data_IF_539664200540
#
_entry.id   IF_539664200540
#
_cell.length_a   1.000
_cell.length_b   1.000
_cell.length_c   1.000
_cell.angle_alpha   90.00
_cell.angle_beta   90.00
_cell.angle_gamma   90.00
#
_symmetry.space_group_name_H-M   'P 1'
#
loop_
_entity.id
_entity.type
_entity.pdbx_description
1 polymer ?
#
# COMPACT_ATOMS: atom_id res chain seq x y z
N UNK A 1 -13.54 -1.75 15.63
CA UNK A 1 -13.12 -3.31 15.60
C UNK A 1 -13.03 -3.48 17.23
N UNK A 2 -12.83 -1.87 17.67
CA UNK A 2 -12.22 -2.04 19.41
C UNK A 2 -12.83 -0.45 19.58
N UNK A 3 -13.81 -0.55 20.65
CA UNK A 3 -13.45 1.24 21.70
C UNK A 3 -12.35 1.05 22.28
N UNK A 4 -11.80 2.27 22.71
CA UNK A 4 -11.10 1.94 23.98
C UNK A 4 -10.36 3.58 24.17
N UNK A 5 -9.21 3.79 25.12
CA UNK A 5 -8.88 5.16 25.25
C UNK A 5 -7.21 5.68 24.47
N UNK A 6 -6.74 6.98 24.56
CA UNK A 6 -5.46 7.26 23.67
C UNK A 6 -6.13 7.61 22.64
N UNK A 7 -4.59 7.61 21.35
CA UNK A 7 -4.71 8.08 19.83
C UNK A 7 -5.08 6.72 19.49
N UNK A 8 -5.99 6.88 18.84
CA UNK A 8 -6.80 5.83 17.75
C UNK A 8 -5.96 5.72 16.77
N UNK A 9 -5.91 4.10 16.11
CA UNK A 9 -5.54 3.44 15.50
C UNK A 9 -6.33 3.35 14.59
N UNK A 10 -5.74 3.75 13.19
CA UNK A 10 -6.66 3.35 11.81
C UNK A 10 -5.77 2.15 11.17
N UNK A 11 -6.20 1.23 10.42
CA UNK A 11 -6.03 0.14 9.36
C UNK A 11 -6.61 0.12 8.49
N UNK A 12 -5.62 -0.47 7.16
CA UNK A 12 -5.95 -0.66 5.86
C UNK A 12 -5.49 -1.87 5.97
N UNK A 13 -6.37 -2.77 5.10
CA UNK A 13 -5.57 -3.63 4.49
C UNK A 13 -5.47 -3.90 3.02
N UNK A 14 -3.98 -4.78 2.48
CA UNK A 14 -4.22 -4.64 1.38
C UNK A 14 -5.24 -5.33 0.60
N UNK A 15 -5.05 -5.28 -1.50
CA UNK A 15 -5.70 -6.12 -1.75
C UNK A 15 -5.76 -7.59 -1.79
N UNK A 16 -5.01 -8.49 -1.29
CA UNK A 16 -4.95 -9.83 -0.84
C UNK A 16 -5.24 -10.16 0.35
N UNK A 17 -5.59 -9.21 0.90
CA UNK A 17 -6.25 -9.48 2.75
C UNK A 17 -7.71 -8.77 2.89
N UNK A 18 -8.11 -7.73 1.60
CA UNK A 18 -8.96 -6.79 1.94
C UNK A 18 -10.45 -7.48 2.21
N UNK A 19 -10.71 -8.86 1.98
CA UNK A 19 -12.15 -9.40 2.51
C UNK A 19 -11.88 -10.16 3.34
N UNK A 20 -10.64 -10.10 4.23
CA UNK A 20 -11.35 -10.59 5.43
C UNK A 20 -11.74 -9.37 6.42
N UNK A 21 -12.87 -9.61 7.44
CA UNK A 21 -13.96 -9.81 7.98
C UNK A 21 -13.33 -9.39 9.49
N UNK A 22 -13.73 -8.05 10.37
CA UNK A 22 -13.48 -8.27 12.23
C UNK A 22 -12.44 -7.19 11.60
N UNK A 23 -10.92 -8.14 12.50
CA UNK A 23 -10.03 -8.27 12.33
C UNK A 23 -8.70 -8.43 11.54
N UNK A 24 -9.38 -9.32 11.25
CA UNK A 24 -7.97 -10.02 10.19
C UNK A 24 -6.87 -10.23 10.75
N UNK A 25 -6.02 -10.03 10.12
CA UNK A 25 -4.20 -10.07 10.71
C UNK A 25 -4.13 -8.98 12.37
N UNK A 26 -4.58 -8.53 12.06
CA UNK A 26 -4.37 -6.46 12.73
C UNK A 26 -3.88 -7.01 14.03
N UNK A 27 -5.56 -8.05 14.85
CA UNK A 27 -5.36 -7.79 16.48
C UNK A 27 -4.12 -7.70 16.66
N UNK A 28 -3.18 -9.15 16.34
CA UNK A 28 -1.91 -9.37 17.11
C UNK A 28 -1.28 -8.18 17.22
N UNK A 29 -0.69 -7.84 15.92
CA UNK A 29 -0.08 -7.02 15.22
C UNK A 29 -0.22 -5.18 16.71
N UNK A 30 -1.63 -5.04 15.91
CA UNK A 30 -2.10 -3.83 17.13
C UNK A 30 -2.08 -3.82 18.28
N UNK A 31 -2.55 -5.20 18.91
CA UNK A 31 -2.79 -5.25 20.83
C UNK A 31 -0.94 -4.79 21.06
N UNK A 32 -0.06 -5.42 20.59
CA UNK A 32 1.20 -5.54 20.73
C UNK A 32 1.82 -4.13 21.31
N UNK A 33 1.20 -3.22 20.40
CA UNK A 33 1.94 -1.68 20.69
C UNK A 33 1.01 -0.67 21.16
N UNK A 34 -0.27 -0.88 20.70
CA UNK A 34 -1.69 -0.24 21.37
C UNK A 34 -2.44 -0.77 22.04
N UNK A 35 -2.79 -2.03 23.31
CA UNK A 35 -3.13 -2.27 23.60
C UNK A 35 -4.75 -2.05 23.90
N UNK A 36 -4.45 -0.33 24.21
CA UNK A 36 -6.03 0.14 24.86
C UNK A 36 -6.22 1.23 23.88
N UNK A 37 -5.73 1.05 22.55
CA UNK A 37 -6.14 2.43 21.04
C UNK A 37 -7.65 1.47 21.31
N UNK A 38 -8.53 2.83 21.12
CA UNK A 38 -9.49 2.58 19.91
C UNK A 38 -8.79 2.24 18.49
N UNK A 39 -9.97 1.38 17.53
CA UNK A 39 -9.13 0.81 16.60
C UNK A 39 -10.41 0.61 15.56
N UNK A 40 -9.88 1.47 14.11
CA UNK A 40 -10.80 1.95 13.08
C UNK A 40 -10.59 0.98 11.73
N UNK A 41 -11.43 0.64 10.95
CA UNK A 41 -11.02 0.09 9.90
C UNK A 41 -11.40 0.93 8.63
N UNK A 42 -10.05 1.58 7.84
CA UNK A 42 -10.77 1.74 6.76
C UNK A 42 -10.42 1.24 5.71
N UNK A 43 -12.29 0.82 5.08
CA UNK A 43 -12.51 -0.09 3.91
C UNK A 43 -11.61 0.78 2.34
N UNK A 44 -11.40 0.51 1.56
CA UNK A 44 -11.06 0.55 0.02
C UNK A 44 -11.49 -0.36 -0.28
N UNK A 45 -11.89 0.03 -1.85
CA UNK A 45 -12.20 -1.26 -2.92
C UNK A 45 -12.06 -1.89 -4.06
N UNK A 46 -12.47 -3.46 -3.83
CA UNK A 46 -12.06 -4.68 -4.63
C UNK A 46 -11.92 -5.14 -5.45
N UNK A 47 -12.81 -4.13 -6.60
CA UNK A 47 -13.99 -4.56 -7.66
C UNK A 47 -12.65 -5.29 -8.52
N UNK A 48 -11.71 -5.37 -8.81
CA UNK A 48 -10.69 -5.56 -9.16
C UNK A 48 -9.75 -6.89 -8.95
N UNK A 49 -9.98 -7.40 -8.01
CA UNK A 49 -9.04 -8.57 -7.02
C UNK A 49 -8.75 -9.94 -7.98
N UNK A 50 -9.96 -10.13 -8.87
CA UNK A 50 -9.33 -11.27 -9.80
C UNK A 50 -8.89 -11.03 -10.31
N UNK A 51 -9.03 -9.87 -11.40
CA UNK A 51 -7.98 -9.58 -12.29
C UNK A 51 -6.56 -8.59 -11.71
N UNK A 52 -6.30 -8.64 -10.55
CA UNK A 52 -5.46 -8.24 -9.77
C UNK A 52 -4.27 -9.41 -9.63
N UNK A 53 -5.21 -10.87 -9.28
CA UNK A 53 -4.37 -11.99 -9.00
C UNK A 53 -3.83 -12.62 -10.20
N UNK A 54 -4.77 -12.03 -11.03
CA UNK A 54 -4.04 -13.00 -12.25
C UNK A 54 -2.98 -12.28 -13.45
N UNK A 55 -2.57 -10.89 -12.96
CA UNK A 55 -1.42 -9.56 -12.88
C UNK A 55 0.01 -10.54 -12.11
N UNK A 56 -0.80 -11.28 -11.05
CA UNK A 56 0.24 -11.68 -9.93
C UNK A 56 1.13 -12.77 -10.30
N UNK A 57 -0.37 -14.13 -11.17
CA UNK A 57 0.14 -15.05 -11.64
C UNK A 57 1.13 -15.13 -12.87
N UNK A 58 1.14 -14.13 -14.01
CA UNK A 58 1.94 -13.82 -15.01
C UNK A 58 3.28 -13.23 -14.55
N UNK A 59 2.86 -12.15 -13.63
CA UNK A 59 4.41 -11.95 -13.20
C UNK A 59 5.43 -12.83 -12.29
N UNK A 60 4.52 -13.62 -11.58
CA UNK A 60 5.88 -14.46 -11.25
C UNK A 60 5.93 -15.94 -11.55
N UNK A 61 5.61 -15.77 -13.00
CA UNK A 61 5.78 -17.08 -13.95
C UNK A 61 5.35 -18.20 -13.51
N UNK A 62 4.22 -17.83 -12.64
CA UNK A 62 3.12 -19.04 -12.34
C UNK A 62 2.92 -20.18 -13.84
N UNK A 63 3.66 -21.44 -13.81
CA UNK A 63 2.88 -22.19 -15.13
C UNK A 63 1.83 -22.31 -15.44
N UNK A 64 0.36 -21.92 -14.87
CA UNK A 64 -0.79 -21.67 -14.28
C UNK A 64 -1.28 -20.13 -14.92
N UNK A 65 -0.20 -20.14 -15.25
CA UNK A 65 -0.46 -18.30 -15.65
C UNK A 65 -0.06 -18.10 -17.56
N UNK A 66 0.59 -19.28 -18.14
CA UNK A 66 0.70 -19.33 -19.79
C UNK A 66 -0.63 -19.17 -20.68
N UNK A 67 -1.71 -19.20 -20.56
CA UNK A 67 -2.64 -19.02 -21.29
C UNK A 67 -3.45 -17.21 -20.80
N UNK A 68 -2.99 -16.97 -19.70
CA UNK A 68 -3.11 -15.60 -19.45
C UNK A 68 -2.14 -14.66 -19.86
N UNK A 69 -0.62 -15.09 -20.18
CA UNK A 69 0.34 -14.32 -21.13
C UNK A 69 0.14 -14.71 -22.40
N UNK A 70 -0.33 -15.67 -22.92
CA UNK A 70 -0.74 -15.09 -24.28
C UNK A 70 -1.47 -14.62 -24.82
N UNK A 71 -2.84 -14.38 -24.05
CA UNK A 71 -3.93 -13.55 -23.73
C UNK A 71 -3.32 -11.90 -24.41
N UNK A 72 -2.55 -11.68 -22.98
CA UNK A 72 -2.47 -10.02 -22.75
C UNK A 72 -1.10 -10.02 -24.46
N UNK A 73 0.19 -11.30 -24.62
CA UNK A 73 0.84 -10.93 -25.99
C UNK A 73 0.10 -11.23 -27.02
N UNK A 74 -1.11 -11.13 -27.06
CA UNK A 74 -2.08 -11.31 -28.27
C UNK A 74 -2.86 -10.04 -28.21
N UNK A 75 -2.75 -9.42 -27.51
CA UNK A 75 -3.69 -7.89 -27.11
C UNK A 75 -2.33 -7.01 -27.61
N UNK A 76 -1.12 -7.18 -27.47
CA UNK A 76 -0.19 -6.50 -27.24
C UNK A 76 -0.18 -6.15 -28.93
N UNK A 77 0.66 -7.66 -29.26
CA UNK A 77 0.44 -7.48 -31.00
C UNK A 77 -0.43 -6.81 -31.78
N UNK A 78 -2.01 -6.93 -31.33
CA UNK A 78 -2.78 -6.24 -31.91
C UNK A 78 -2.75 -4.58 -31.94
N UNK A 79 -1.97 -4.20 -30.68
CA UNK A 79 -2.16 -2.85 -30.73
C UNK A 79 -1.14 -2.81 -31.46
N UNK A 80 0.30 -3.06 -31.27
CA UNK A 80 1.22 -2.71 -32.07
C UNK A 80 1.22 -2.87 -33.70
N UNK A 81 0.32 -3.42 -34.25
CA UNK A 81 -0.02 -3.00 -35.56
C UNK A 81 -0.60 -1.62 -36.35
N UNK A 82 -0.68 -0.52 -34.94
CA UNK A 82 -1.91 0.66 -35.50
C UNK A 82 -0.46 1.08 -35.29
N UNK A 83 -0.02 1.95 -36.65
CA UNK A 83 1.29 2.66 -36.61
C UNK A 83 0.50 4.33 -36.11
N UNK A 84 1.51 5.08 -35.48
CA UNK A 84 0.82 6.05 -34.89
C UNK A 84 0.19 6.33 -33.56
N UNK A 85 -1.11 5.25 -33.64
CA UNK A 85 -2.51 4.69 -32.26
C UNK A 85 -1.74 4.03 -31.51
N UNK A 86 -1.13 3.38 -32.11
CA UNK A 86 -0.52 1.41 -31.24
C UNK A 86 -0.27 1.85 -29.42
N UNK A 87 0.98 2.77 -29.73
CA UNK A 87 1.54 2.97 -28.24
C UNK A 87 0.10 4.10 -27.41
N UNK A 88 -0.64 5.00 -28.02
CA UNK A 88 -1.36 5.68 -26.92
C UNK A 88 -2.42 4.48 -26.16
N UNK A 89 -3.23 3.58 -27.41
CA UNK A 89 -3.90 2.81 -27.25
C UNK A 89 -3.38 2.16 -25.92
N UNK A 90 -1.92 1.63 -26.26
CA UNK A 90 -1.07 0.51 -25.26
C UNK A 90 -0.84 1.37 -24.37
N UNK A 91 -0.85 2.81 -23.95
CA UNK A 91 -0.67 3.41 -22.43
C UNK A 91 -2.32 3.47 -22.07
N UNK A 92 -3.14 3.57 -23.10
CA UNK A 92 -4.76 3.77 -22.50
C UNK A 92 -5.00 2.66 -22.13
N UNK A 93 -4.19 0.89 -22.47
CA UNK A 93 -4.95 0.15 -21.79
C UNK A 93 -3.74 -0.61 -20.44
N UNK A 94 -2.80 0.44 -20.45
CA UNK A 94 -1.89 -0.23 -19.13
C UNK A 94 -2.66 1.00 -18.06
N UNK A 95 -3.38 2.23 -18.13
CA UNK A 95 -4.01 2.97 -17.51
C UNK A 95 -5.72 1.89 -17.10
N UNK A 96 -5.88 1.05 -17.84
CA UNK A 96 -7.19 0.33 -17.68
C UNK A 96 -6.83 -0.59 -17.11
N UNK A 97 -5.37 -0.82 -16.69
CA UNK A 97 -4.81 -2.01 -16.08
C UNK A 97 -5.64 -2.12 -14.26
N UNK A 98 -5.73 -3.32 -14.01
CA UNK A 98 -6.28 -3.35 -12.78
C UNK A 98 -5.52 -2.60 -11.83
N UNK A 99 -4.58 -3.26 -12.04
CA UNK A 99 -3.45 -2.69 -10.87
C UNK A 99 -3.92 -0.74 -10.83
N UNK A 100 -3.14 -0.60 -11.91
CA UNK A 100 -3.45 1.40 -11.95
C UNK A 100 -4.83 1.95 -11.15
N UNK A 101 -6.04 0.81 -11.93
CA UNK A 101 -7.26 1.36 -11.14
C UNK A 101 -7.05 1.16 -9.22
N UNK A 102 -6.80 -0.06 -8.79
CA UNK A 102 -6.28 -0.65 -7.52
C UNK A 102 -5.60 0.71 -7.27
N UNK A 103 -4.64 1.22 -7.51
CA UNK A 103 -3.59 2.02 -7.38
C UNK A 103 -4.72 3.34 -6.73
N UNK A 104 -5.55 4.08 -7.89
CA UNK A 104 -6.17 4.75 -7.59
C UNK A 104 -7.02 5.15 -6.98
N UNK A 105 -7.59 4.16 -6.78
CA UNK A 105 -9.04 4.11 -5.83
C UNK A 105 -8.43 4.09 -4.47
N UNK A 106 -6.74 3.28 -4.06
CA UNK A 106 -6.30 3.15 -2.61
C UNK A 106 -5.98 5.25 -2.66
N UNK A 107 -5.50 5.90 -3.46
CA UNK A 107 -5.36 6.92 -3.20
C UNK A 107 -6.57 7.74 -3.33
N UNK A 108 -7.43 8.10 -3.75
CA UNK A 108 -8.70 8.58 -3.67
C UNK A 108 -9.09 8.29 -2.05
N UNK A 109 -8.98 6.86 -1.47
CA UNK A 109 -9.49 6.42 0.05
C UNK A 109 -8.87 7.04 0.62
N UNK A 110 -7.65 7.45 0.35
CA UNK A 110 -6.63 8.14 1.38
C UNK A 110 -6.66 9.50 1.49
N UNK A 111 -7.21 10.36 0.26
CA UNK A 111 -7.80 11.64 0.01
C UNK A 111 -8.59 12.14 1.24
N UNK A 112 -9.76 11.12 0.62
CA UNK A 112 -11.23 10.89 1.46
C UNK A 112 -10.92 10.74 2.87
N UNK A 113 -9.82 9.86 3.44
CA UNK A 113 -9.57 9.59 4.83
C UNK A 113 -8.60 10.84 5.57
N UNK A 114 -8.08 11.57 4.67
CA UNK A 114 -7.34 12.99 5.20
C UNK A 114 -8.61 14.02 5.60
N UNK A 115 -9.31 14.45 4.79
CA UNK A 115 -10.58 14.91 5.05
C UNK A 115 -11.02 14.46 5.98
N UNK A 116 -11.69 13.48 6.51
CA UNK A 116 -12.32 12.98 7.33
C UNK A 116 -11.60 13.21 8.52
N UNK A 117 -10.08 12.99 8.81
CA UNK A 117 -9.36 13.15 9.70
C UNK A 117 -9.23 14.94 10.88
N UNK A 118 -8.79 15.50 9.33
CA UNK A 118 -9.20 17.06 9.62
C UNK A 118 -10.01 17.43 9.74
N UNK A 119 -11.66 16.93 9.71
CA UNK A 119 -12.92 17.75 10.87
C UNK A 119 -12.72 16.79 11.92
N UNK A 120 -12.62 15.47 12.32
CA UNK A 120 -12.81 15.07 13.63
C UNK A 120 -11.73 16.13 14.76
N UNK A 121 -12.52 16.22 16.02
CA UNK A 121 -12.01 16.60 17.37
C UNK A 121 -10.89 16.03 17.66
N UNK A 122 -10.57 14.64 17.23
CA UNK A 122 -9.43 13.44 17.44
C UNK A 122 -7.83 14.48 17.65
N UNK A 123 -7.03 14.86 18.28
CA UNK A 123 -5.98 15.31 17.93
C UNK A 123 -5.26 14.94 17.33
N UNK A 124 -4.96 13.27 17.02
CA UNK A 124 -3.94 12.46 16.44
C UNK A 124 -4.54 11.55 16.35
N UNK A 125 -3.80 10.59 15.05
CA UNK A 125 -3.76 9.31 14.29
C UNK A 125 -2.69 8.52 15.10
N UNK A 126 -2.78 6.77 14.74
CA UNK A 126 -1.37 6.30 14.19
C UNK A 126 -1.97 5.56 13.00
N UNK A 127 -1.47 5.39 11.81
CA UNK A 127 -2.08 4.63 10.62
C UNK A 127 -0.86 3.77 10.29
N UNK A 128 -1.75 2.25 10.27
CA UNK A 128 -1.23 0.94 9.79
C UNK A 128 -1.64 0.93 8.66
N UNK A 129 -1.02 0.28 7.46
CA UNK A 129 -1.53 0.02 5.97
C UNK A 129 -0.44 -1.29 5.08
N UNK A 130 -1.06 -2.12 5.22
CA UNK A 130 -0.21 -3.35 4.23
C UNK A 130 -0.73 -3.26 2.84
N UNK A 131 0.37 -2.94 2.28
CA UNK A 131 0.30 -3.21 0.59
C UNK A 131 -0.17 -1.61 0.50
N UNK A 132 -1.61 -1.98 -0.75
CA UNK A 132 -2.45 -1.14 -1.18
C UNK A 132 -3.07 -0.32 -0.22
N UNK A 133 -3.18 -0.62 1.35
CA UNK A 133 -3.97 -0.42 2.19
C UNK A 133 -2.46 0.89 2.58
N UNK A 134 -0.96 0.20 2.79
CA UNK A 134 0.04 1.25 3.51
C UNK A 134 0.10 2.31 2.36
N UNK A 135 -0.73 2.63 0.67
CA UNK A 135 -1.04 3.79 0.56
C UNK A 135 -1.93 4.42 0.48
N UNK A 136 -2.93 3.63 1.28
CA UNK A 136 -4.03 4.53 2.01
C UNK A 136 -3.78 5.66 2.39
N UNK A 137 -2.73 4.71 3.94
CA UNK A 137 -2.12 5.83 5.31
C UNK A 137 -1.34 6.79 4.54
N UNK A 138 0.00 6.48 3.33
CA UNK A 138 0.80 7.42 3.16
C UNK A 138 0.05 8.47 2.17
N UNK A 139 -0.80 8.40 1.57
CA UNK A 139 -1.52 9.42 0.57
C UNK A 139 -2.25 10.54 1.84
N UNK A 140 -3.09 9.87 2.77
CA UNK A 140 -3.62 10.12 3.83
C UNK A 140 -2.83 11.26 4.74
N UNK A 141 -1.76 10.99 4.98
CA UNK A 141 -0.42 11.63 5.57
C UNK A 141 -0.13 12.41 4.99
N UNK A 142 0.27 12.78 3.75
CA UNK A 142 0.94 13.78 2.69
C UNK A 142 -0.35 14.73 2.55
N UNK A 143 -1.23 14.35 2.11
CA UNK A 143 -2.36 15.26 1.79
C UNK A 143 -2.91 16.07 3.21
N UNK A 144 -2.59 15.40 4.42
CA UNK A 144 -2.99 16.39 5.87
C UNK A 144 -1.22 17.23 6.26
N UNK A 145 0.06 16.34 5.75
CA UNK A 145 1.19 17.34 5.71
C UNK A 145 1.15 18.75 4.89
N UNK A 146 0.16 18.74 3.81
CA UNK A 146 -0.01 19.99 2.96
C UNK A 146 -0.92 21.26 3.36
N UNK A 147 -1.69 20.68 4.69
CA UNK A 147 -2.44 21.60 5.12
C UNK A 147 -1.75 22.54 6.22
N UNK A 148 -2.68 23.61 6.57
CA UNK A 148 -2.50 24.26 7.99
C UNK A 148 -2.81 23.98 9.24
N UNK A 149 -1.87 23.70 10.15
CA UNK A 149 -2.27 23.66 11.61
C UNK A 149 -1.40 22.33 12.10
N UNK A 150 -1.54 21.50 12.98
CA UNK A 150 -0.72 20.91 13.82
C UNK A 150 -1.06 19.48 13.05
N UNK A 151 0.36 19.08 13.44
CA UNK A 151 0.66 17.79 12.56
C UNK A 151 -0.47 16.34 13.47
N UNK A 152 -1.35 16.25 12.43
CA UNK A 152 -2.54 15.39 12.88
C UNK A 152 -2.09 13.74 12.86
N UNK A 153 -1.20 13.40 12.75
CA UNK A 153 -0.45 12.04 12.40
C UNK A 153 0.46 11.58 13.47
N UNK A 154 0.66 11.18 14.54
CA UNK A 154 1.31 10.69 15.66
C UNK A 154 2.60 9.66 15.04
N UNK A 155 2.06 8.63 14.22
CA UNK A 155 3.14 7.48 13.72
C UNK A 155 2.60 7.05 12.97
N UNK A 156 3.25 6.31 12.00
CA UNK A 156 2.54 5.74 10.54
C UNK A 156 3.74 4.01 10.66
N UNK A 157 2.96 2.98 10.52
CA UNK A 157 3.58 1.77 10.34
C UNK A 157 3.12 1.31 8.93
N UNK A 158 3.74 0.96 7.92
CA UNK A 158 3.36 0.50 6.57
C UNK A 158 4.79 -0.75 6.76
N UNK A 159 3.51 -1.58 5.88
CA UNK A 159 4.05 -3.36 6.17
C UNK A 159 3.86 -3.55 4.22
N UNK A 160 4.83 -4.24 3.67
CA UNK A 160 5.18 -4.21 2.15
C UNK A 160 4.29 -3.60 1.73
N UNK A 161 4.53 -2.21 1.83
CA UNK A 161 4.12 -0.97 0.83
C UNK A 161 4.02 -0.93 -0.30
N UNK A 162 2.47 -0.32 -0.94
CA UNK A 162 2.29 -0.61 -2.45
C UNK A 162 2.87 0.75 -2.99
N UNK A 163 3.79 1.40 -2.41
CA UNK A 163 4.27 3.04 -2.43
C UNK A 163 5.74 3.12 -3.74
N UNK A 164 5.69 4.01 -4.42
CA UNK A 164 6.84 3.82 -5.53
C UNK A 164 7.87 4.36 -4.87
N UNK A 165 9.15 3.89 -5.40
CA UNK A 165 10.53 4.27 -4.67
C UNK A 165 11.44 6.01 -4.83
N UNK A 166 10.30 6.37 -5.79
CA UNK A 166 10.93 7.32 -6.67
C UNK A 166 10.19 8.86 -6.28
N UNK A 167 9.65 9.12 -5.02
CA UNK A 167 8.93 10.36 -4.36
C UNK A 167 9.83 11.17 -3.87
N UNK A 168 9.41 12.73 -3.77
CA UNK A 168 10.28 13.36 -2.65
C UNK A 168 9.59 13.43 -1.26
N UNK A 169 9.73 12.74 0.14
CA UNK A 169 9.14 12.14 1.47
C UNK A 169 9.36 13.32 2.31
N UNK A 170 9.61 14.63 2.00
CA UNK A 170 9.74 15.42 2.79
C UNK A 170 8.38 15.96 3.48
N UNK A 171 7.33 16.10 2.17
CA UNK A 171 5.35 16.39 3.16
C UNK A 171 5.45 14.95 3.90
N UNK A 172 5.80 13.77 3.50
CA UNK A 172 5.18 12.64 4.51
C UNK A 172 6.41 13.08 5.86
N UNK A 173 7.76 12.89 5.75
CA UNK A 173 8.15 13.33 7.10
C UNK A 173 7.52 14.35 7.79
N UNK A 174 7.15 15.45 7.61
CA UNK A 174 6.72 17.02 7.85
C UNK A 174 5.38 16.22 8.57
N UNK A 175 4.49 15.33 8.05
CA UNK A 175 3.09 14.98 8.15
C UNK A 175 2.95 14.10 9.49
N UNK A 176 4.31 13.55 10.38
CA UNK A 176 4.09 12.61 11.16
C UNK A 176 4.88 13.66 12.31
N UNK A 177 4.18 13.10 13.69
CA UNK A 177 5.05 13.75 14.91
C UNK A 177 6.44 12.91 15.19
N UNK A 178 6.42 12.09 15.29
CA UNK A 178 6.77 10.56 15.34
C UNK A 178 7.78 10.18 14.50
N UNK A 179 7.39 8.97 13.79
CA UNK A 179 8.24 8.34 12.82
C UNK A 179 6.49 7.83 11.60
N UNK A 180 7.89 7.09 10.80
CA UNK A 180 7.11 6.31 9.29
C UNK A 180 7.82 5.33 9.30
N UNK A 181 7.42 4.42 10.07
CA UNK A 181 7.78 2.82 9.92
C UNK A 181 7.96 1.92 8.79
N UNK A 182 8.65 1.78 7.57
CA UNK A 182 8.35 0.87 6.78
C UNK A 182 9.04 -0.71 6.97
N UNK A 183 8.30 -1.29 7.04
CA UNK A 183 8.22 -2.55 7.26
C UNK A 183 8.85 -3.22 5.75
N UNK A 184 9.67 -3.91 5.24
CA UNK A 184 10.05 -4.57 3.58
C UNK A 184 10.38 -5.32 3.68
N UNK A 185 10.11 -6.33 2.57
CA UNK A 185 11.01 -7.70 2.60
C UNK A 185 11.26 -7.92 1.24
N UNK A 186 12.36 -8.31 1.10
CA UNK A 186 13.21 -8.73 -0.53
C UNK A 186 12.53 -9.90 -0.72
N UNK A 187 12.01 -11.04 0.16
CA UNK A 187 11.10 -12.11 -0.45
C UNK A 187 9.66 -11.77 -0.92
N UNK A 188 8.84 -10.10 -0.37
CA UNK A 188 7.71 -10.18 -0.85
C UNK A 188 7.79 -9.93 -2.48
N UNK A 189 7.54 -11.76 -2.63
CA UNK A 189 7.29 -11.57 -4.40
C UNK A 189 6.26 -10.89 -5.76
N UNK A 190 4.92 -10.95 -4.42
CA UNK A 190 3.48 -10.12 -4.85
C UNK A 190 4.04 -8.67 -5.45
N UNK A 191 4.58 -7.97 -4.51
CA UNK A 191 4.90 -6.64 -5.10
C UNK A 191 6.05 -6.32 -5.99
N UNK A 192 7.30 -7.53 -6.15
CA UNK A 192 8.15 -6.97 -6.75
C UNK A 192 7.05 -7.84 -8.62
N UNK A 193 6.35 -8.71 -8.37
CA UNK A 193 5.81 -9.14 -9.73
C UNK A 193 4.79 -8.61 -10.25
N UNK A 194 4.07 -7.65 -9.61
CA UNK A 194 3.18 -6.71 -10.07
C UNK A 194 3.89 -5.36 -10.45
N UNK A 195 4.82 -4.91 -9.63
CA UNK A 195 5.36 -3.76 -10.45
C UNK A 195 6.78 -3.90 -11.69
N UNK A 196 6.66 -5.36 -11.77
CA UNK A 196 7.72 -5.17 -12.72
C UNK A 196 6.40 -5.44 -14.34
N UNK A 197 5.33 -5.66 -14.00
CA UNK A 197 4.61 -5.98 -15.01
C UNK A 197 3.98 -4.22 -14.73
N UNK A 198 3.36 -3.69 -14.18
CA UNK A 198 2.73 -3.08 -13.89
C UNK A 198 3.07 -1.59 -14.28
N UNK A 199 4.45 -1.32 -13.59
CA UNK A 199 4.87 -0.38 -13.04
C UNK A 199 6.16 -0.08 -14.46
N UNK A 200 6.61 -0.21 -14.69
CA UNK A 200 7.58 -0.87 -16.15
C UNK A 200 9.07 -0.71 -15.73
N UNK A 201 9.11 -1.72 -14.39
CA UNK A 201 10.04 -2.20 -13.64
C UNK A 201 10.66 -0.93 -12.46
N UNK A 202 9.75 0.00 -12.39
CA UNK A 202 9.88 0.89 -10.87
C UNK A 202 9.62 -0.06 -9.60
N UNK A 203 9.92 -0.09 -8.57
CA UNK A 203 10.22 -0.47 -7.51
C UNK A 203 8.85 0.17 -6.34
N UNK A 204 8.65 -1.00 -5.40
CA UNK A 204 8.23 -0.65 -4.32
C UNK A 204 8.54 -0.20 -2.89
N UNK A 205 8.88 0.75 -2.18
CA UNK A 205 9.20 1.23 -0.94
C UNK A 205 9.04 -0.63 -0.06
N UNK A 206 8.12 -1.07 -0.08
CA UNK A 206 7.64 -2.26 0.61
C UNK A 206 8.15 -3.81 -0.10
N UNK A 207 9.17 -3.20 -0.71
CA UNK A 207 10.14 -4.86 -1.53
C UNK A 207 11.77 -4.26 -1.43
N UNK A 208 11.53 -2.84 -1.37
CA UNK A 208 13.39 -2.31 -1.32
C UNK A 208 13.76 -1.48 0.15
N UNK A 209 12.89 -0.91 0.67
CA UNK A 209 12.95 0.55 1.28
C UNK A 209 12.17 1.84 0.97
N UNK A 210 12.43 3.03 1.97
CA UNK A 210 12.30 4.26 1.10
C UNK A 210 13.97 4.74 0.87
N UNK A 211 15.03 4.10 1.36
CA UNK A 211 16.38 4.39 1.04
C UNK A 211 16.52 6.13 1.54
N UNK A 212 15.58 6.80 2.64
CA UNK A 212 15.55 8.02 2.82
C UNK A 212 16.43 8.67 3.80
N UNK A 213 17.28 9.50 3.83
CA UNK A 213 17.95 10.18 4.78
C UNK A 213 17.55 10.72 5.68
N UNK A 214 15.99 11.26 5.63
CA UNK A 214 15.08 11.86 6.39
C UNK A 214 14.85 11.46 7.71
N UNK A 215 14.94 12.31 8.99
CA UNK A 215 15.11 11.20 10.34
C UNK A 215 13.70 10.72 10.71
N UNK A 216 12.49 11.12 9.88
CA UNK A 216 11.54 10.31 10.78
C UNK A 216 11.07 9.17 10.25
N UNK A 217 11.28 8.86 8.64
CA UNK A 217 11.41 8.14 8.08
C UNK A 217 12.88 6.91 8.02
N UNK A 218 11.77 5.98 8.42
CA UNK A 218 12.77 4.68 9.06
C UNK A 218 12.32 3.07 8.12
N UNK A 219 13.04 2.60 7.53
CA UNK A 219 13.47 1.38 7.11
C UNK A 219 13.71 0.31 8.17
N UNK A 220 12.53 -0.96 8.12
CA UNK A 220 13.02 -2.30 8.77
C UNK A 220 13.28 -3.27 7.64
N UNK A 221 14.26 -3.84 7.56
CA UNK A 221 14.22 -5.19 6.73
C UNK A 221 13.42 -6.23 7.97
N UNK A 222 12.58 -6.65 7.39
CA UNK A 222 11.61 -8.29 8.00
C UNK A 222 12.00 -9.15 7.24
N UNK A 223 12.81 -9.38 6.46
CA UNK A 223 12.95 -10.12 4.72
C UNK A 223 13.37 -11.72 5.86
N UNK A 224 13.86 -11.36 7.13
CA UNK A 224 13.92 -13.00 7.90
C UNK A 224 13.30 -13.62 8.17
N UNK A 225 11.88 -12.85 8.24
CA UNK A 225 10.59 -13.63 9.22
C UNK A 225 9.54 -13.45 8.00
N UNK A 226 9.61 -12.03 6.90
CA UNK A 226 8.39 -12.09 6.03
C UNK A 226 8.93 -12.99 4.84
N UNK A 227 8.59 -13.95 4.34
CA UNK A 227 8.72 -14.76 3.21
C UNK A 227 7.89 -14.65 2.18
N UNK A 228 6.51 -13.85 2.60
CA UNK A 228 5.78 -13.94 1.79
C UNK A 228 4.64 -12.50 1.92
N UNK A 229 3.80 -12.05 0.92
CA UNK A 229 3.20 -10.83 1.29
C UNK A 229 1.94 -11.32 2.20
N UNK A 230 1.23 -12.12 2.67
CA UNK A 230 0.80 -12.31 3.99
C UNK A 230 1.46 -12.50 5.25
N UNK A 231 2.43 -12.38 5.11
CA UNK A 231 2.99 -13.30 6.74
C UNK A 231 3.37 -12.32 7.11
N UNK A 232 3.70 -10.54 6.76
CA UNK A 232 3.49 -9.49 7.56
C UNK A 232 2.61 -9.49 9.22
N UNK A 233 1.67 -10.17 8.99
CA UNK A 233 0.49 -10.23 9.80
C UNK A 233 1.12 -10.76 11.06
N UNK A 234 1.78 -12.14 10.65
CA UNK A 234 2.28 -12.86 11.73
C UNK A 234 3.56 -13.24 12.34
N UNK A 235 4.32 -12.17 11.42
CA UNK A 235 5.80 -12.10 11.59
C UNK A 235 6.29 -10.75 12.42
N UNK A 236 5.72 -9.50 11.70
CA UNK A 236 5.97 -8.03 12.25
C UNK A 236 5.58 -7.68 13.72
N UNK A 237 6.51 -7.32 14.23
CA UNK A 237 6.38 -6.56 15.62
C UNK A 237 6.17 -4.54 15.12
N UNK A 238 5.37 -4.08 15.73
CA UNK A 238 5.69 -2.66 15.75
C UNK A 238 6.86 -1.84 15.90
N UNK A 239 7.52 -1.14 15.67
CA UNK A 239 8.90 -0.73 16.26
C UNK A 239 8.02 0.85 17.17
N UNK A 240 9.11 1.12 17.99
CA UNK A 240 8.79 2.39 18.87
C UNK A 240 8.78 3.63 18.45
#
# INVERSE_FOLDING_TARGET
MRSGTGTPVLVANGFLTEKSDGWGGWRRIVDERYPEAPVYRVHWGSKELKDLSALIAVGSGARAAENVAINLAQKASKLAKLPGVGTLLFASEIAKNPWTLAKTRAGMTGAILADLIARTETDKFVLIGHSLGARVMVTAAEALGTMEGSTRIESMHLLGAAVGTSEDWRTLDSAVESRVWNYFSKHDVVLSAIYRIAEINKQAVGSRGFSSPLEKIKDRDVSRQVMSHGAYFDAVKLMR
#
